data_IF_160357149173
#
_entry.id   IF_160357149173
#
_cell.length_a   1.000
_cell.length_b   1.000
_cell.length_c   1.000
_cell.angle_alpha   90.00
_cell.angle_beta   90.00
_cell.angle_gamma   90.00
#
_symmetry.space_group_name_H-M   'P 1'
#
loop_
_entity.id
_entity.type
_entity.pdbx_description
1 polymer ?
#
# COMPACT_ATOMS: atom_id res chain seq x y z
N UNK A 1 24.70 -7.29 -5.91
CA UNK A 1 23.66 -6.34 -6.51
C UNK A 1 22.61 -6.16 -5.76
N UNK A 2 22.55 -7.29 -4.94
CA UNK A 2 20.88 -7.44 -3.82
C UNK A 2 21.11 -6.85 -2.35
N UNK A 3 22.28 -6.18 -2.05
CA UNK A 3 22.78 -5.66 -1.06
C UNK A 3 21.26 -4.15 -0.30
N UNK A 4 20.57 -3.88 -0.97
CA UNK A 4 20.23 -2.83 -1.23
C UNK A 4 18.40 -3.01 -0.81
N UNK A 5 18.13 -4.52 -0.85
CA UNK A 5 17.01 -4.85 -0.33
C UNK A 5 17.11 -4.55 1.70
N UNK A 6 16.45 -4.15 2.51
CA UNK A 6 16.22 -3.57 3.38
C UNK A 6 15.71 -5.27 4.03
N UNK A 7 15.52 -5.63 4.85
CA UNK A 7 15.01 -6.78 5.54
C UNK A 7 13.95 -6.48 5.52
N UNK A 8 12.84 -5.01 6.14
CA UNK A 8 11.84 -4.64 5.83
C UNK A 8 11.33 -4.79 4.62
N UNK A 9 11.79 -4.48 3.81
CA UNK A 9 11.44 -5.14 2.03
C UNK A 9 11.02 -6.38 1.75
N UNK A 10 12.58 -7.33 2.56
CA UNK A 10 11.88 -8.96 1.74
C UNK A 10 10.96 -9.53 2.96
N UNK A 11 10.65 -9.11 3.96
CA UNK A 11 9.49 -9.57 4.58
C UNK A 11 8.42 -9.24 4.41
N UNK A 12 8.35 -8.00 3.27
CA UNK A 12 6.78 -7.35 2.96
C UNK A 12 6.83 -8.24 1.63
N UNK A 13 7.73 -8.35 0.98
CA UNK A 13 7.90 -8.74 -0.04
C UNK A 13 7.13 -10.61 0.05
N UNK A 14 7.77 -11.22 0.89
CA UNK A 14 7.57 -12.61 1.16
C UNK A 14 6.14 -12.45 1.86
N UNK A 15 5.46 -11.38 2.58
CA UNK A 15 4.34 -11.65 3.11
C UNK A 15 2.82 -10.78 2.03
N UNK A 16 3.41 -10.71 0.86
CA UNK A 16 2.97 -10.24 -0.24
C UNK A 16 2.67 -12.14 -1.03
N UNK A 17 3.66 -12.06 -1.21
CA UNK A 17 3.58 -13.37 -2.27
C UNK A 17 2.86 -14.15 -1.69
N UNK A 18 2.70 -14.67 -0.03
CA UNK A 18 2.23 -15.58 0.78
C UNK A 18 0.18 -15.55 0.27
N UNK A 19 0.23 -14.12 0.55
CA UNK A 19 -1.22 -13.07 0.51
C UNK A 19 -1.85 -13.59 -1.19
N UNK A 20 -1.00 -13.29 -1.88
CA UNK A 20 -1.22 -13.61 -3.35
C UNK A 20 -1.73 -15.01 -3.82
N UNK A 21 -1.20 -15.89 -2.98
CA UNK A 21 -0.98 -17.57 -3.24
C UNK A 21 -2.02 -17.95 -2.11
N UNK A 22 -2.24 -17.29 -1.10
CA UNK A 22 -3.51 -17.75 -0.44
C UNK A 22 -4.95 -17.20 -0.17
N UNK A 23 -4.91 -16.12 -1.04
CA UNK A 23 -6.02 -15.88 -1.69
C UNK A 23 -6.64 -16.07 -2.57
N UNK A 24 -6.04 -16.43 -3.64
CA UNK A 24 -6.65 -17.98 -4.51
C UNK A 24 -7.23 -18.76 -3.86
N UNK A 25 -6.60 -19.39 -2.93
CA UNK A 25 -6.29 -20.84 -2.32
C UNK A 25 -7.63 -20.75 -1.38
N UNK A 26 -7.98 -19.20 -1.29
CA UNK A 26 -9.11 -19.50 0.18
C UNK A 26 -10.36 -18.96 -0.55
N UNK A 27 -10.56 -18.48 -1.78
CA UNK A 27 -11.31 -18.14 -2.91
C UNK A 27 -12.04 -19.77 -3.38
N UNK A 28 -13.66 -20.05 -2.68
CA UNK A 28 -14.34 -20.81 -3.95
C UNK A 28 -14.16 -19.86 -5.27
N UNK A 29 -14.67 -21.11 -6.37
CA UNK A 29 -14.92 -20.84 -7.56
C UNK A 29 -15.79 -19.91 -7.57
N UNK A 30 -15.68 -18.55 -7.59
CA UNK A 30 -16.37 -16.98 -7.05
C UNK A 30 -18.04 -16.93 -7.77
N UNK A 31 -18.80 -18.30 -7.54
CA UNK A 31 -20.37 -17.31 -7.81
C UNK A 31 -21.03 -16.73 -6.52
N UNK A 32 -20.78 -15.72 -6.31
CA UNK A 32 -21.53 -14.22 -7.31
C UNK A 32 -20.97 -13.48 -7.01
N UNK A 33 -21.23 -11.84 -6.77
CA UNK A 33 -20.51 -11.02 -7.40
C UNK A 33 -19.11 -10.84 -6.42
N UNK A 34 -17.92 -10.46 -7.42
CA UNK A 34 -16.43 -10.80 -7.05
C UNK A 34 -16.00 -9.60 -5.67
N UNK A 35 -16.44 -10.30 -4.62
CA UNK A 35 -15.91 -9.07 -3.54
C UNK A 35 -14.45 -8.95 -3.48
N UNK A 36 -13.27 -9.96 -3.86
CA UNK A 36 -12.03 -9.21 -4.48
C UNK A 36 -12.09 -8.13 -4.98
N UNK A 37 -12.71 -7.72 -6.07
CA UNK A 37 -13.00 -6.38 -6.99
C UNK A 37 -12.96 -5.27 -5.45
N UNK A 38 -13.69 -5.26 -4.31
CA UNK A 38 -13.81 -4.43 -3.75
C UNK A 38 -12.51 -4.21 -2.57
N UNK A 39 -11.24 -5.43 -2.62
CA UNK A 39 -10.09 -5.27 -1.62
C UNK A 39 -9.11 -4.30 -2.36
N UNK A 40 -9.15 -4.00 -3.57
CA UNK A 40 -8.80 -3.39 -4.60
C UNK A 40 -8.96 -1.70 -4.24
N UNK A 41 -10.03 -1.47 -4.30
CA UNK A 41 -10.40 -0.16 -3.53
C UNK A 41 -10.01 0.50 -2.46
N UNK A 42 -10.17 -0.53 -1.41
CA UNK A 42 -9.97 -0.35 -0.51
C UNK A 42 -8.81 -0.42 0.49
N UNK A 43 -7.87 -1.11 -0.27
CA UNK A 43 -6.38 -1.26 -0.20
C UNK A 43 -5.91 0.19 -0.35
N UNK A 44 -6.41 0.66 -1.62
CA UNK A 44 -6.25 1.78 -2.57
C UNK A 44 -6.65 2.72 -1.26
N UNK A 45 -7.61 2.95 -0.82
CA UNK A 45 -8.19 3.88 0.02
C UNK A 45 -7.21 3.93 1.15
N UNK A 46 -6.79 2.75 2.22
CA UNK A 46 -6.32 2.86 2.68
C UNK A 46 -4.58 3.21 2.74
N UNK A 47 -4.18 2.92 1.87
CA UNK A 47 -2.79 4.01 1.20
C UNK A 47 -3.13 5.41 1.07
N UNK A 48 -4.31 5.56 0.06
CA UNK A 48 -4.16 7.23 0.27
C UNK A 48 -4.53 7.72 1.58
N UNK A 49 -5.17 7.02 2.82
CA UNK A 49 -5.08 7.81 4.20
C UNK A 49 -4.07 7.42 4.69
N UNK A 50 -3.00 6.77 4.37
CA UNK A 50 -1.85 6.32 5.19
C UNK A 50 -0.72 7.79 4.52
N UNK A 51 -1.16 7.72 3.06
CA UNK A 51 -0.41 8.84 2.89
C UNK A 51 -0.42 10.47 2.83
N UNK A 52 -2.10 10.48 3.20
CA UNK A 52 -2.92 11.64 3.68
C UNK A 52 -2.09 12.03 4.87
N UNK A 53 -2.19 11.13 5.70
CA UNK A 53 -1.71 11.15 7.38
C UNK A 53 -0.08 11.15 7.13
N UNK A 54 0.57 10.84 6.24
CA UNK A 54 2.29 10.66 6.23
C UNK A 54 2.27 11.87 5.16
N UNK A 55 1.63 12.64 4.89
CA UNK A 55 1.89 14.15 4.15
C UNK A 55 2.18 14.97 5.84
N UNK A 56 3.48 14.78 6.03
CA UNK A 56 4.33 15.32 7.35
C UNK A 56 4.74 16.54 6.67
N UNK A 57 4.30 17.85 7.34
CA UNK A 57 5.38 19.05 6.85
C UNK A 57 5.30 19.51 5.35
N UNK A 58 4.47 20.11 5.14
CA UNK A 58 4.72 21.21 4.15
C UNK A 58 5.90 22.13 4.48
N UNK A 59 6.98 22.35 4.52
CA UNK A 59 7.36 24.02 4.86
C UNK A 59 6.85 24.93 4.57
N UNK A 60 6.50 25.60 5.45
CA UNK A 60 6.06 26.94 4.53
C UNK A 60 7.01 28.09 3.93
N UNK A 61 7.49 27.63 2.99
CA UNK A 61 8.60 28.56 2.41
C UNK A 61 7.50 29.15 0.99
N UNK A 62 6.93 30.46 2.55
CA UNK A 62 6.17 31.01 1.75
C UNK A 62 6.22 32.52 2.60
N UNK A 63 7.45 32.99 3.12
CA UNK A 63 7.11 33.88 4.42
C UNK A 63 8.18 34.84 4.40
N UNK A 64 9.56 35.00 3.21
CA UNK A 64 10.32 35.70 3.30
C UNK A 64 11.22 35.92 1.76
N UNK A 65 10.96 37.14 0.97
CA UNK A 65 10.50 38.45 1.49
C UNK A 65 10.30 39.34 0.37
N UNK A 66 9.46 40.07 0.60
CA UNK A 66 9.65 41.32 0.01
C UNK A 66 9.77 42.62 0.61
N UNK A 67 10.63 43.36 0.30
CA UNK A 67 11.46 43.93 0.93
C UNK A 67 12.14 44.74 -0.46
#
# INVERSE_FOLDING_TARGET
MLSFFSLRSVVTMVVLTVSLLVLPLVLPPLSPPPLLFLFVPVFIMSLLLFLALSSSTAEPHIAVASV
#
